data_IF_637278817082
#
_entry.id   IF_637278817082
#
_cell.length_a   1.000
_cell.length_b   1.000
_cell.length_c   1.000
_cell.angle_alpha   90.00
_cell.angle_beta   90.00
_cell.angle_gamma   90.00
#
_symmetry.space_group_name_H-M   'P 1'
#
loop_
_entity.id
_entity.type
_entity.pdbx_description
1 polymer ?
#
# COMPACT_ATOMS: atom_id res chain seq x y z
N UNK A 1 -17.23 1.88 -0.23
CA UNK A 1 -16.66 1.82 -1.17
C UNK A 1 -15.47 1.01 -1.30
N UNK A 2 -14.35 1.02 -0.09
CA UNK A 2 -13.20 -0.06 0.69
C UNK A 2 -13.32 -1.28 0.35
N UNK A 3 -14.92 -1.70 1.59
CA UNK A 3 -15.12 -3.43 1.46
C UNK A 3 -15.69 -4.04 -0.30
N UNK A 4 -15.96 -2.72 -0.73
CA UNK A 4 -17.22 -2.92 -2.10
C UNK A 4 -16.24 -3.11 -3.33
N UNK A 5 -17.02 -2.20 -3.75
CA UNK A 5 -16.16 -2.06 -5.36
C UNK A 5 -14.81 -2.31 -5.58
N UNK A 6 -13.96 -1.65 -4.69
CA UNK A 6 -11.97 -1.36 -4.34
C UNK A 6 -11.69 -2.85 -3.66
N UNK A 7 -12.84 -3.65 -3.25
CA UNK A 7 -12.50 -5.01 -2.45
C UNK A 7 -10.96 -4.83 -1.54
N UNK A 8 -10.51 -3.86 -1.14
CA UNK A 8 -9.39 -3.28 -0.73
C UNK A 8 -9.16 -4.08 0.98
N UNK A 9 -10.45 -4.38 1.55
CA UNK A 9 -10.59 -5.56 2.66
C UNK A 9 -10.06 -6.79 2.24
N UNK A 10 -9.67 -7.53 1.15
CA UNK A 10 -9.04 -8.72 0.99
C UNK A 10 -7.66 -8.69 1.29
N UNK A 11 -7.39 -7.79 1.29
CA UNK A 11 -5.62 -7.95 1.96
C UNK A 11 -5.60 -7.08 3.65
N UNK A 12 -6.42 -5.89 3.23
CA UNK A 12 -6.61 -4.86 4.62
C UNK A 12 -7.36 -5.07 5.35
N UNK A 13 -7.41 -6.53 6.32
CA UNK A 13 -8.44 -6.89 7.27
C UNK A 13 -8.45 -6.30 8.46
N UNK A 14 -9.57 -5.72 9.66
CA UNK A 14 -9.48 -5.76 10.66
C UNK A 14 -9.15 -6.53 12.03
N UNK A 15 -8.44 -6.10 12.97
CA UNK A 15 -8.36 -4.68 13.24
C UNK A 15 -7.56 -3.66 13.26
N UNK A 16 -6.44 -4.17 12.28
CA UNK A 16 -5.49 -3.01 12.38
C UNK A 16 -5.40 -3.18 10.86
N UNK A 17 -6.31 -3.51 10.04
CA UNK A 17 -5.97 -3.48 8.78
C UNK A 17 -4.96 -3.78 7.73
N UNK A 18 -4.55 -4.62 8.19
CA UNK A 18 -3.66 -5.94 7.48
C UNK A 18 -3.76 -7.12 7.67
N UNK A 19 -3.34 -8.06 6.78
CA UNK A 19 -3.77 -9.65 6.92
C UNK A 19 -2.11 -10.05 7.22
N UNK A 20 -1.32 -9.24 7.13
CA UNK A 20 0.35 -9.54 7.93
C UNK A 20 0.76 -10.67 6.64
N UNK A 21 0.19 -10.60 5.76
CA UNK A 21 1.12 -11.35 4.61
C UNK A 21 1.69 -10.65 3.69
N UNK A 22 2.09 -11.35 2.32
CA UNK A 22 3.16 -10.61 1.64
C UNK A 22 2.67 -10.72 -0.29
N UNK A 23 2.52 -9.65 -0.38
CA UNK A 23 1.88 -9.28 -1.63
C UNK A 23 2.94 -8.76 -2.75
N UNK A 24 2.97 -8.85 -3.75
CA UNK A 24 3.43 -8.33 -5.05
C UNK A 24 2.34 -7.48 -5.28
N UNK A 25 2.25 -6.13 -5.49
CA UNK A 25 1.14 -5.32 -6.17
C UNK A 25 1.78 -4.56 -7.68
N UNK A 26 3.21 -4.76 -8.07
CA UNK A 26 2.99 -4.38 -9.61
C UNK A 26 3.78 -3.26 -8.98
N UNK A 27 4.79 -2.90 -7.93
CA UNK A 27 4.67 -1.54 -7.36
C UNK A 27 6.27 -1.28 -8.58
N UNK A 28 6.03 -0.10 -9.17
CA UNK A 28 7.46 0.23 -10.25
C UNK A 28 8.78 0.50 -9.07
N UNK A 29 9.80 -0.08 -8.99
CA UNK A 29 11.04 -0.05 -8.38
C UNK A 29 12.06 1.18 -8.84
N UNK A 30 11.85 2.27 -7.74
CA UNK A 30 12.57 3.21 -8.08
C UNK A 30 13.43 4.00 -7.28
N UNK A 31 14.34 4.57 -7.99
CA UNK A 31 15.82 4.96 -6.88
C UNK A 31 17.46 4.38 -7.59
N UNK A 32 18.43 4.56 -7.37
CA UNK A 32 19.50 4.23 -7.84
C UNK A 32 19.96 2.64 -7.17
N UNK A 33 18.99 1.97 -6.13
CA UNK A 33 19.31 1.39 -5.77
C UNK A 33 19.17 -0.27 -6.80
N UNK A 34 20.15 -1.18 -6.48
CA UNK A 34 19.49 -2.75 -6.99
C UNK A 34 17.73 -3.15 -6.37
N UNK A 35 17.55 -3.14 -7.72
CA UNK A 35 15.94 -3.78 -7.55
C UNK A 35 15.64 -4.67 -5.94
N UNK A 36 14.75 -4.13 -5.35
CA UNK A 36 14.45 -4.87 -4.11
C UNK A 36 13.75 -6.03 -4.38
N UNK A 37 13.98 -6.84 -3.78
CA UNK A 37 13.74 -8.52 -3.29
C UNK A 37 12.68 -8.81 -3.02
N UNK A 38 12.12 -7.45 -1.67
CA UNK A 38 11.57 -8.23 -0.61
C UNK A 38 12.13 -8.99 0.43
N UNK A 39 10.22 -9.99 0.42
CA UNK A 39 9.99 -11.23 1.28
C UNK A 39 11.53 -12.20 0.95
N UNK A 40 11.46 -12.61 -0.78
CA UNK A 40 12.49 -13.00 -1.23
C UNK A 40 14.18 -13.01 -0.37
N UNK A 41 14.41 -11.79 0.29
CA UNK A 41 15.86 -11.89 0.95
C UNK A 41 16.03 -12.69 2.23
N UNK A 42 14.66 -13.08 3.08
CA UNK A 42 14.59 -13.53 3.55
C UNK A 42 14.23 -15.26 3.58
N UNK A 43 13.63 -15.30 2.86
CA UNK A 43 13.33 -16.85 2.75
C UNK A 43 13.48 -17.29 1.25
N UNK A 44 14.50 -16.75 0.77
CA UNK A 44 15.60 -17.03 -0.78
C UNK A 44 14.27 -17.95 -1.26
N UNK A 45 12.85 -17.79 -1.41
CA UNK A 45 12.12 -18.47 -2.14
C UNK A 45 11.85 -17.62 -3.56
N UNK A 46 11.88 -18.35 -4.45
CA UNK A 46 11.72 -17.27 -5.59
C UNK A 46 10.16 -16.96 -5.90
N UNK A 47 9.46 -17.78 -5.28
CA UNK A 47 7.60 -17.44 -5.28
C UNK A 47 7.57 -16.24 -4.63
N UNK A 48 8.58 -16.20 -3.47
CA UNK A 48 8.08 -14.78 -3.01
C UNK A 48 9.04 -13.39 -3.31
N UNK A 49 10.04 -13.55 -4.50
CA UNK A 49 10.62 -12.47 -4.89
C UNK A 49 9.51 -11.13 -5.30
N UNK A 50 10.11 -9.92 -4.76
CA UNK A 50 9.00 -8.46 -5.04
C UNK A 50 8.06 -8.59 -3.98
N UNK A 51 7.32 -9.70 -3.35
CA UNK A 51 6.59 -9.53 -2.01
C UNK A 51 6.85 -8.65 -1.25
N UNK A 52 5.87 -7.56 -0.59
CA UNK A 52 6.08 -7.06 0.47
C UNK A 52 5.02 -7.23 1.46
N UNK A 53 5.20 -6.81 2.84
CA UNK A 53 4.10 -7.12 3.59
C UNK A 53 2.81 -6.21 3.63
N UNK A 54 2.12 -6.43 3.92
CA UNK A 54 0.47 -5.65 3.55
C UNK A 54 0.86 -4.79 4.69
N UNK A 55 0.93 -3.41 4.77
CA UNK A 55 1.07 -2.84 6.34
C UNK A 55 -0.26 -2.11 6.36
N UNK A 56 -0.31 -1.74 7.69
CA UNK A 56 -1.53 -1.35 8.57
C UNK A 56 -1.48 0.27 7.57
N UNK A 57 -2.83 0.20 7.67
CA UNK A 57 -3.77 1.35 7.10
C UNK A 57 -3.77 2.50 8.14
N UNK A 58 -3.81 2.40 8.99
CA UNK A 58 -3.68 3.41 10.41
C UNK A 58 -2.69 4.40 10.06
N UNK A 59 -3.15 5.71 10.19
CA UNK A 59 -2.41 7.10 9.76
C UNK A 59 -1.24 7.20 8.29
N UNK A 60 -1.88 5.99 7.46
CA UNK A 60 -0.80 5.82 6.23
C UNK A 60 -1.53 7.17 5.13
N UNK A 61 -2.96 7.82 5.40
CA UNK A 61 -2.95 9.02 4.95
C UNK A 61 -1.92 10.34 5.36
N UNK A 62 -1.47 10.30 6.25
CA UNK A 62 -0.87 10.81 6.93
C UNK A 62 0.93 10.96 6.32
N UNK A 63 1.04 10.44 5.50
CA UNK A 63 2.54 9.91 5.15
C UNK A 63 2.98 10.91 3.83
N UNK A 64 3.88 11.15 3.70
CA UNK A 64 4.65 11.98 2.34
C UNK A 64 4.79 11.38 1.06
N UNK A 65 4.91 9.79 1.63
CA UNK A 65 5.18 9.34 0.27
C UNK A 65 4.75 7.34 0.96
N UNK A 66 4.59 6.56 -0.33
CA UNK A 66 3.66 5.38 -0.48
C UNK A 66 4.99 4.79 -0.97
N UNK A 67 4.13 3.03 -0.51
CA UNK A 67 5.12 2.26 -1.55
C UNK A 67 6.29 2.11 -0.39
N UNK A 68 6.81 0.70 -0.54
CA UNK A 68 7.97 0.19 0.15
C UNK A 68 9.43 1.11 -0.01
N UNK A 69 9.60 2.05 -1.53
CA UNK A 69 10.51 2.84 -1.81
C UNK A 69 10.31 4.04 -1.98
N UNK A 70 9.23 4.51 -1.62
CA UNK A 70 8.51 5.81 -1.64
C UNK A 70 8.16 6.02 -3.18
N UNK A 71 7.51 5.05 -3.76
CA UNK A 71 7.86 5.05 -5.38
C UNK A 71 6.46 6.65 -5.69
N UNK A 72 5.40 6.74 -4.78
CA UNK A 72 4.31 7.34 -5.38
C UNK A 72 4.37 8.68 -3.89
N UNK A 73 4.07 9.75 -4.29
CA UNK A 73 4.23 11.01 -3.38
C UNK A 73 2.65 11.28 -3.32
N UNK A 74 1.58 10.70 -3.45
CA UNK A 74 0.07 10.63 -3.13
C UNK A 74 -0.91 9.80 -3.45
N UNK A 75 -1.91 10.01 -2.12
CA UNK A 75 -2.77 9.47 -1.87
C UNK A 75 -3.48 8.56 -3.14
N UNK A 76 -3.85 9.90 -4.15
CA UNK A 76 -4.71 9.50 -5.27
C UNK A 76 -3.51 8.76 -6.02
N UNK A 77 -2.32 8.80 -6.34
CA UNK A 77 -1.68 7.98 -7.54
C UNK A 77 -1.63 6.12 -6.77
N UNK A 78 -1.71 6.03 -5.34
CA UNK A 78 -2.16 4.70 -5.25
C UNK A 78 -2.89 4.48 -5.07
N UNK A 79 -4.64 4.78 -5.17
CA UNK A 79 -5.76 4.66 -5.52
C UNK A 79 -5.51 4.26 -7.42
N UNK A 80 -4.92 5.40 -7.93
CA UNK A 80 -4.88 5.20 -9.34
C UNK A 80 -3.83 3.61 -9.59
N UNK A 81 -3.13 3.07 -9.10
CA UNK A 81 -1.90 2.36 -8.89
C UNK A 81 -3.28 0.89 -9.29
N UNK A 82 -3.63 0.69 -7.96
CA UNK A 82 -4.88 -0.12 -7.69
C UNK A 82 -5.73 -0.51 -8.78
N UNK A 83 -5.88 0.91 -9.22
CA UNK A 83 -7.14 1.12 -9.90
C UNK A 83 -7.00 0.59 -11.56
N UNK A 84 -6.00 0.60 -11.76
CA UNK A 84 -5.31 0.20 -13.13
C UNK A 84 -5.13 -1.45 -13.04
N UNK A 85 -4.85 -2.03 -11.52
CA UNK A 85 -4.78 -3.35 -11.42
C UNK A 85 -3.14 -3.69 -11.19
N UNK A 86 -1.96 -2.50 -11.21
CA UNK A 86 -0.54 -2.59 -11.06
C UNK A 86 -0.35 -2.32 -11.83
N UNK A 87 1.11 -2.93 -12.13
CA UNK A 87 1.63 -3.24 -13.45
C UNK A 87 1.61 -4.59 -14.10
N UNK A 88 1.14 -4.92 -15.00
CA UNK A 88 0.95 -6.01 -15.51
C UNK A 88 2.59 -6.60 -16.61
N UNK A 89 3.26 -6.05 -16.35
CA UNK A 89 4.39 -6.67 -16.79
C UNK A 89 5.62 -7.52 -15.71
N UNK A 90 5.18 -7.23 -14.57
CA UNK A 90 5.78 -7.36 -12.89
C UNK A 90 5.64 -9.07 -13.05
N UNK A 91 6.12 -10.06 -13.39
CA UNK A 91 5.82 -11.66 -13.61
C UNK A 91 5.42 -12.51 -12.67
N UNK A 92 5.92 -12.22 -11.69
CA UNK A 92 5.22 -12.61 -9.70
C UNK A 92 4.18 -11.65 -9.42
N UNK A 93 3.28 -10.45 -9.86
CA UNK A 93 2.36 -9.99 -9.67
C UNK A 93 1.32 -10.97 -8.79
N UNK A 94 0.65 -10.20 -7.99
CA UNK A 94 -0.65 -10.92 -7.16
C UNK A 94 -1.97 -11.16 -7.89
N UNK A 95 -2.39 -12.15 -8.35
CA UNK A 95 -3.19 -12.56 -9.42
C UNK A 95 -4.76 -11.92 -8.88
N UNK A 96 -5.12 -11.08 -7.74
CA UNK A 96 -5.77 -10.49 -6.83
C UNK A 96 -5.82 -9.27 -7.49
N UNK A 97 -4.71 -8.45 -7.81
CA UNK A 97 -4.32 -7.16 -8.59
C UNK A 97 -5.28 -7.59 -9.65
N UNK A 98 -6.17 -7.08 -10.07
CA UNK A 98 -6.64 -6.81 -11.29
C UNK A 98 -7.53 -5.20 -11.08
N UNK A 99 -8.00 -4.70 -12.64
CA UNK A 99 -8.67 -3.39 -13.18
C UNK A 99 -9.53 -3.49 -11.68
N UNK A 100 -10.02 -2.04 -11.24
CA UNK A 100 -10.81 -2.14 -10.33
C UNK A 100 -12.14 -1.24 -10.60
N UNK A 101 -11.72 -0.43 -11.84
CA UNK A 101 -13.08 0.17 -13.18
C UNK A 101 -13.49 1.12 -12.17
N UNK A 102 -13.21 1.66 -10.71
CA UNK A 102 -13.29 2.91 -10.16
C UNK A 102 -13.67 4.11 -10.96
N UNK A 103 -14.45 4.74 -11.10
CA UNK A 103 -14.86 6.17 -11.27
C UNK A 103 -14.48 7.39 -10.53
N UNK A 104 -14.47 8.79 -10.75
CA UNK A 104 -13.53 9.91 -10.35
C UNK A 104 -14.42 9.79 -9.02
N UNK A 105 -15.83 9.44 -8.99
CA UNK A 105 -16.59 9.86 -7.49
C UNK A 105 -15.66 8.55 -6.36
N UNK A 106 -15.81 7.43 -7.22
CA UNK A 106 -15.48 6.28 -6.72
C UNK A 106 -13.70 6.47 -5.58
N UNK A 107 -12.98 6.94 -6.89
CA UNK A 107 -11.71 7.25 -5.90
C UNK A 107 -11.59 8.25 -5.01
N UNK A 108 -12.62 9.38 -5.11
CA UNK A 108 -12.75 10.35 -4.46
C UNK A 108 -13.14 9.63 -2.54
N UNK A 109 -13.89 9.18 -3.10
CA UNK A 109 -14.76 8.32 -1.57
C UNK A 109 -14.31 7.44 -0.85
N UNK A 110 -12.91 6.40 -1.91
CA UNK A 110 -11.84 5.99 -1.48
C UNK A 110 -11.18 6.78 -0.40
N UNK A 111 -10.58 8.00 -1.12
CA UNK A 111 -9.46 8.48 -0.54
C UNK A 111 -10.04 9.17 0.73
N UNK A 112 -10.99 9.85 0.43
CA UNK A 112 -11.91 10.35 2.24
C UNK A 112 -12.32 8.82 3.01
N UNK A 113 -11.89 8.07 2.66
CA UNK A 113 -12.00 7.05 3.54
C UNK A 113 -10.71 6.78 4.28
N UNK A 114 -9.59 6.75 3.51
CA UNK A 114 -8.62 6.68 3.79
C UNK A 114 -7.79 7.96 4.60
N UNK A 115 -8.50 9.00 4.66
CA UNK A 115 -8.32 9.89 5.83
C UNK A 115 -8.67 10.08 7.08
N UNK A 116 -10.09 9.09 7.01
CA UNK A 116 -10.50 8.97 8.28
C UNK A 116 -10.27 7.84 9.25
N UNK A 117 -9.02 7.23 8.53
CA UNK A 117 -7.85 6.33 9.58
C UNK A 117 -6.18 6.91 10.17
N UNK A 118 -6.46 8.61 9.74
CA UNK A 118 -5.55 8.98 10.46
C UNK A 118 -6.03 10.00 12.06
N UNK A 119 -5.03 9.70 12.65
CA UNK A 119 -5.22 9.90 14.18
C UNK A 119 -5.28 11.68 14.05
N UNK A 120 -6.11 12.24 14.61
CA UNK A 120 -5.55 14.43 13.95
C UNK A 120 -5.13 14.68 14.48
N UNK A 121 -3.94 14.53 15.90
CA UNK A 121 -3.34 14.79 16.60
C UNK A 121 -2.00 13.78 16.79
N UNK A 122 -1.73 13.70 15.31
CA UNK A 122 -0.05 12.64 15.86
C UNK A 122 0.89 13.21 15.97
N UNK A 123 0.83 15.00 15.98
CA UNK A 123 1.80 15.91 16.55
C UNK A 123 2.08 15.77 18.23
N UNK A 124 1.24 15.26 18.48
CA UNK A 124 1.16 16.22 20.29
C UNK A 124 2.28 14.96 20.91
N UNK A 125 3.39 14.21 20.39
CA UNK A 125 4.23 13.40 20.58
C UNK A 125 5.23 14.43 20.56
N UNK A 126 5.80 14.91 21.89
CA UNK A 126 6.60 16.00 22.11
C UNK A 126 8.35 14.98 22.34
N UNK A 127 9.61 15.64 22.00
CA UNK A 127 10.58 14.77 22.26
C UNK A 127 10.49 15.18 23.56
N UNK A 128 11.29 14.01 24.37
CA UNK A 128 11.61 14.37 26.03
C UNK A 128 12.81 14.71 26.49
N UNK A 129 12.79 15.07 27.65
CA UNK A 129 14.09 15.44 28.41
C UNK A 129 14.79 14.47 28.04
N UNK A 130 15.83 14.45 27.74
CA UNK A 130 16.92 13.21 28.15
C UNK A 130 17.70 13.79 29.12
N UNK A 131 18.15 12.49 29.57
CA UNK A 131 19.01 12.42 31.17
C UNK A 131 20.16 12.98 30.81
#
# INVERSE_FOLDING_TARGET
>A
MFRGKAMCITCHVPPILTDNLFHNIGTPQVGPMKEDLGRYEVTKDEADNGKFKTPSLYNSASLAFFMHDGALSKLSQVIEHYNKGGNPQVKNQDPLILPLHLNDRDKVDLEAFMKTLTDPSLDRISAPELP
#
